data_IF_050864460767
#
_entry.id   IF_050864460767
#
_cell.length_a   1.000
_cell.length_b   1.000
_cell.length_c   1.000
_cell.angle_alpha   90.00
_cell.angle_beta   90.00
_cell.angle_gamma   90.00
#
_symmetry.space_group_name_H-M   'P 1'
#
loop_
_entity.id
_entity.type
_entity.pdbx_description
1 polymer ?
#
# COMPACT_ATOMS: atom_id res chain seq x y z
N UNK A 1 -59.96 -21.18 -14.58
CA UNK A 1 -59.17 -19.67 -15.53
C UNK A 1 -58.54 -18.83 -14.64
N UNK A 2 -60.35 -18.51 -13.74
CA UNK A 2 -59.95 -17.27 -12.91
C UNK A 2 -59.06 -17.25 -11.71
N UNK A 3 -59.54 -18.51 -11.27
CA UNK A 3 -58.43 -18.87 -9.48
C UNK A 3 -56.92 -18.51 -9.77
N UNK A 4 -56.58 -18.59 -10.84
CA UNK A 4 -54.46 -18.54 -10.83
C UNK A 4 -54.65 -16.65 -11.09
N UNK A 5 -55.35 -16.02 -12.17
CA UNK A 5 -55.26 -15.17 -12.48
C UNK A 5 -55.28 -14.03 -11.00
N UNK A 6 -55.84 -14.68 -10.04
CA UNK A 6 -56.42 -14.07 -8.43
C UNK A 6 -55.16 -13.92 -7.60
N UNK A 7 -54.52 -15.18 -7.66
CA UNK A 7 -52.83 -15.68 -7.09
C UNK A 7 -51.78 -14.64 -7.54
N UNK A 8 -51.98 -14.17 -9.06
CA UNK A 8 -51.04 -13.49 -9.15
C UNK A 8 -50.50 -11.97 -9.21
N UNK A 9 -52.45 -11.45 -9.07
CA UNK A 9 -52.12 -10.24 -8.51
C UNK A 9 -52.66 -10.25 -7.43
N UNK A 10 -52.32 -11.40 -6.61
CA UNK A 10 -52.11 -11.21 -4.93
C UNK A 10 -50.56 -11.42 -4.61
N UNK A 11 -49.96 -12.05 -5.60
CA UNK A 11 -48.32 -12.13 -5.16
C UNK A 11 -47.77 -10.69 -5.59
N UNK A 12 -48.32 -10.05 -6.55
CA UNK A 12 -47.84 -8.68 -7.09
C UNK A 12 -48.35 -7.26 -6.37
N UNK A 13 -49.15 -7.39 -5.59
CA UNK A 13 -49.49 -6.39 -4.45
C UNK A 13 -48.38 -6.84 -3.48
N UNK A 14 -48.02 -8.25 -2.37
CA UNK A 14 -47.21 -8.48 -1.45
C UNK A 14 -46.10 -7.96 -2.22
N UNK A 15 -45.69 -7.69 -2.92
CA UNK A 15 -44.31 -7.43 -3.65
C UNK A 15 -44.12 -5.92 -3.61
N UNK A 16 -45.28 -5.60 -4.19
CA UNK A 16 -45.20 -3.96 -4.19
C UNK A 16 -44.96 -3.57 -2.61
N UNK A 17 -46.08 -3.69 -1.96
CA UNK A 17 -45.63 -3.43 -0.39
C UNK A 17 -44.65 -3.84 -0.21
N UNK A 18 -44.21 -5.11 0.08
CA UNK A 18 -42.93 -4.84 0.14
C UNK A 18 -41.49 -4.12 -0.26
N UNK A 19 -41.94 -4.04 -1.22
CA UNK A 19 -40.84 -2.48 -2.07
C UNK A 19 -41.08 -1.29 -1.16
N UNK A 20 -42.38 -0.68 -1.06
CA UNK A 20 -43.01 0.61 -0.65
C UNK A 20 -42.61 0.65 1.19
N UNK A 21 -42.33 -0.56 1.79
CA UNK A 21 -41.87 -1.03 3.36
C UNK A 21 -40.10 -1.13 3.18
N UNK A 22 -39.79 -0.85 2.16
CA UNK A 22 -38.11 -0.27 2.02
C UNK A 22 -37.62 1.04 2.37
N UNK A 23 -38.82 2.01 2.24
CA UNK A 23 -38.48 3.37 1.68
C UNK A 23 -38.54 4.08 3.29
N UNK A 24 -38.65 3.55 4.03
CA UNK A 24 -37.60 4.40 5.48
C UNK A 24 -36.42 4.81 5.06
N UNK A 25 -36.18 5.66 4.23
CA UNK A 25 -35.12 6.87 4.14
C UNK A 25 -34.36 7.12 5.33
N UNK A 26 -33.46 6.46 5.37
CA UNK A 26 -32.29 7.18 6.38
C UNK A 26 -32.33 8.79 6.65
N UNK A 27 -32.45 9.03 7.82
CA UNK A 27 -33.00 11.07 8.10
C UNK A 27 -31.88 11.91 7.36
N UNK A 28 -31.68 11.61 6.67
CA UNK A 28 -29.88 12.56 5.79
C UNK A 28 -30.28 12.88 4.59
N UNK A 29 -31.62 12.53 3.75
CA UNK A 29 -32.19 13.21 2.91
C UNK A 29 -33.03 14.20 3.02
N UNK A 30 -31.93 15.66 2.94
CA UNK A 30 -33.00 16.87 3.01
C UNK A 30 -32.42 17.34 1.66
N UNK A 31 -32.61 17.36 0.47
CA UNK A 31 -31.52 17.40 -0.62
C UNK A 31 -31.84 18.34 -1.11
N UNK A 32 -32.41 19.70 -0.80
CA UNK A 32 -32.74 20.82 -1.55
C UNK A 32 -31.41 22.03 -0.82
N UNK A 33 -30.85 21.91 -0.33
CA UNK A 33 -29.57 23.59 0.12
C UNK A 33 -28.25 22.82 0.60
N UNK A 34 -27.68 21.85 -0.06
CA UNK A 34 -26.62 21.42 -0.40
C UNK A 34 -25.51 21.95 -1.68
N UNK A 35 -25.43 23.20 -1.78
CA UNK A 35 -24.83 23.89 -3.02
C UNK A 35 -23.88 23.59 -2.15
N UNK A 36 -23.16 22.55 -2.80
CA UNK A 36 -22.12 21.58 -3.08
C UNK A 36 -21.17 22.58 -3.58
N UNK A 37 -20.28 23.49 -3.07
CA UNK A 37 -19.23 24.54 -3.80
C UNK A 37 -18.27 23.18 -4.52
N UNK A 38 -18.68 22.38 -5.50
CA UNK A 38 -17.92 21.51 -6.51
C UNK A 38 -16.86 22.79 -7.30
N UNK A 39 -15.73 22.76 -6.89
CA UNK A 39 -14.65 23.38 -7.28
C UNK A 39 -14.34 22.49 -8.61
N UNK A 40 -15.15 22.60 -9.78
CA UNK A 40 -14.94 21.81 -10.78
C UNK A 40 -13.86 21.95 -11.85
N UNK A 41 -12.62 20.63 -10.89
CA UNK A 41 -11.45 21.12 -12.21
C UNK A 41 -11.90 20.66 -13.24
N UNK A 42 -11.01 20.82 -14.14
CA UNK A 42 -11.30 20.03 -15.40
C UNK A 42 -11.02 18.51 -15.49
N UNK A 43 -11.71 17.66 -16.05
CA UNK A 43 -11.88 16.30 -15.14
C UNK A 43 -10.30 15.72 -15.89
N UNK A 44 -9.69 16.26 -17.11
CA UNK A 44 -8.14 15.76 -17.50
C UNK A 44 -7.00 16.51 -15.95
N UNK A 45 -7.34 17.36 -15.66
CA UNK A 45 -6.35 17.78 -14.05
C UNK A 45 -6.75 16.79 -13.07
N UNK A 46 -8.07 16.67 -12.74
CA UNK A 46 -8.21 15.66 -11.72
C UNK A 46 -7.37 14.16 -12.10
N UNK A 47 -7.78 13.54 -13.50
CA UNK A 47 -7.02 12.57 -13.27
C UNK A 47 -5.81 12.03 -13.47
N UNK A 48 -5.09 13.67 -13.88
CA UNK A 48 -3.30 13.59 -13.72
C UNK A 48 -2.71 13.68 -12.53
N UNK A 49 -3.50 14.01 -11.70
CA UNK A 49 -3.19 14.51 -10.49
C UNK A 49 -3.60 13.20 -9.41
N UNK A 50 -4.69 12.71 -9.68
CA UNK A 50 -4.91 10.88 -9.10
C UNK A 50 -3.93 9.84 -9.42
N UNK A 51 -2.77 9.80 -10.49
CA UNK A 51 -2.51 8.67 -10.51
C UNK A 51 -1.00 9.09 -10.82
N UNK A 52 -0.65 10.50 -10.23
CA UNK A 52 0.69 10.75 -10.22
C UNK A 52 0.99 10.79 -8.98
N UNK A 53 -0.32 10.97 -8.05
CA UNK A 53 0.20 10.82 -6.56
C UNK A 53 0.29 9.54 -6.10
N UNK A 54 -0.01 8.88 -5.88
CA UNK A 54 -0.23 7.66 -5.48
C UNK A 54 1.33 6.39 -6.10
N UNK A 55 1.25 7.26 -7.55
CA UNK A 55 2.94 6.25 -8.48
C UNK A 55 4.13 7.31 -7.99
N UNK A 56 4.00 8.45 -7.34
CA UNK A 56 4.91 9.13 -6.75
C UNK A 56 5.13 8.55 -5.28
N UNK A 57 4.24 8.25 -4.49
CA UNK A 57 3.90 7.96 -3.61
C UNK A 57 4.83 5.99 -3.15
N UNK A 58 4.07 5.74 -4.39
CA UNK A 58 4.83 4.11 -4.41
C UNK A 58 6.10 3.74 -4.49
N UNK A 59 6.33 4.62 -5.56
CA UNK A 59 8.09 5.10 -5.67
C UNK A 59 8.80 5.17 -4.59
N UNK A 60 8.63 6.14 -4.07
CA UNK A 60 9.13 7.10 -2.66
C UNK A 60 9.29 5.69 -1.82
N UNK A 61 8.16 4.90 -1.38
CA UNK A 61 8.00 4.08 -0.70
C UNK A 61 8.99 2.91 -1.01
N UNK A 62 8.89 2.19 -2.44
CA UNK A 62 9.44 1.42 -2.62
C UNK A 62 12.09 1.87 -2.57
N UNK A 63 11.37 2.73 -2.56
CA UNK A 63 13.37 3.45 -2.69
C UNK A 63 13.59 3.47 -0.95
N UNK A 64 12.71 3.82 -0.08
CA UNK A 64 12.40 4.02 1.31
C UNK A 64 12.95 2.18 1.50
N UNK A 65 11.89 1.78 1.08
CA UNK A 65 12.44 0.08 1.91
C UNK A 65 13.51 -0.15 1.10
N UNK A 66 14.03 0.03 -0.19
CA UNK A 66 15.35 -0.59 -0.38
C UNK A 66 16.71 -0.08 0.58
N UNK A 67 16.55 1.44 0.77
CA UNK A 67 17.74 2.24 1.56
C UNK A 67 17.73 1.50 3.01
N UNK A 68 16.42 0.84 3.70
CA UNK A 68 16.16 0.52 4.78
C UNK A 68 16.72 -0.84 5.27
N UNK A 69 16.67 -1.76 3.75
CA UNK A 69 17.52 -2.90 3.29
C UNK A 69 18.79 -2.95 3.39
N UNK A 70 19.40 -2.07 2.50
CA UNK A 70 20.59 -2.03 2.34
C UNK A 70 21.55 -1.70 4.26
N UNK A 71 20.78 -0.50 4.87
CA UNK A 71 21.58 -0.51 6.13
C UNK A 71 21.09 -1.46 7.03
N UNK A 72 20.21 -2.55 6.81
CA UNK A 72 20.76 -3.61 7.85
C UNK A 72 21.12 -4.98 7.47
N UNK A 73 21.66 -4.53 5.54
CA UNK A 73 22.82 -5.34 5.66
C UNK A 73 24.07 -5.33 6.33
N UNK A 74 24.27 -3.96 6.00
CA UNK A 74 25.84 -3.15 6.54
C UNK A 74 25.79 -3.10 8.03
N UNK A 75 24.65 -2.87 8.93
CA UNK A 75 24.40 -2.93 10.04
C UNK A 75 25.40 -4.31 10.66
N UNK A 76 24.34 -5.76 10.09
CA UNK A 76 24.57 -6.63 10.49
C UNK A 76 26.34 -7.44 10.09
N UNK A 77 26.66 -7.03 9.02
CA UNK A 77 28.01 -7.17 8.44
C UNK A 77 28.80 -6.44 9.27
N UNK A 78 29.00 -5.25 9.87
CA UNK A 78 29.61 -4.40 10.47
C UNK A 78 29.47 -5.36 12.06
N UNK A 79 28.34 -5.58 13.12
CA UNK A 79 28.23 -6.10 14.00
C UNK A 79 28.89 -7.66 14.04
N UNK A 80 28.78 -8.81 13.13
CA UNK A 80 29.37 -10.04 12.77
C UNK A 80 31.02 -10.05 12.68
N UNK A 81 30.99 -8.89 11.68
CA UNK A 81 32.33 -9.59 10.81
C UNK A 81 33.29 -7.90 10.85
N UNK A 82 33.67 -7.37 12.32
CA UNK A 82 34.20 -6.20 12.27
C UNK A 82 35.68 -6.11 11.56
N UNK A 83 35.17 -4.95 10.55
CA UNK A 83 36.98 -4.86 9.87
C UNK A 83 36.94 -5.52 8.32
N UNK A 84 35.95 -6.41 7.68
CA UNK A 84 35.61 -6.98 6.45
C UNK A 84 35.20 -5.33 5.72
N UNK A 85 36.25 -5.33 5.00
CA UNK A 85 35.84 -4.06 3.87
C UNK A 85 34.86 -4.39 2.64
N UNK A 86 33.86 -3.83 2.13
CA UNK A 86 33.16 -4.43 1.66
C UNK A 86 34.02 -4.29 -0.18
N UNK A 87 34.57 -5.05 -0.59
CA UNK A 87 35.14 -5.10 -1.78
C UNK A 87 34.49 -5.13 -2.73
N UNK A 88 33.89 -4.24 -3.68
CA UNK A 88 33.48 -4.29 -4.94
C UNK A 88 34.47 -3.93 -5.91
N UNK A 89 35.30 -4.90 -5.74
CA UNK A 89 36.14 -5.95 -6.68
C UNK A 89 35.40 -7.25 -7.20
N UNK A 90 34.41 -7.40 -8.13
CA UNK A 90 33.64 -8.47 -8.34
C UNK A 90 33.44 -8.07 -9.93
N UNK A 91 34.04 -8.36 -10.91
CA UNK A 91 33.73 -8.41 -12.44
C UNK A 91 33.33 -9.93 -12.50
N UNK A 92 32.99 -10.44 -11.45
CA UNK A 92 32.87 -11.99 -11.78
C UNK A 92 30.87 -12.24 -11.81
N UNK A 93 30.86 -12.10 -12.47
CA UNK A 93 29.31 -12.51 -12.95
C UNK A 93 28.79 -13.86 -11.86
N UNK A 94 27.73 -13.45 -11.14
CA UNK A 94 27.05 -14.01 -10.30
C UNK A 94 27.00 -15.80 -10.87
N UNK A 95 27.20 -16.09 -11.88
CA UNK A 95 27.18 -17.68 -12.43
C UNK A 95 28.30 -18.27 -11.94
N UNK A 96 29.45 -17.76 -11.82
CA UNK A 96 30.33 -18.00 -11.39
C UNK A 96 30.97 -18.21 -9.88
N UNK A 97 30.41 -18.13 -8.90
CA UNK A 97 30.72 -17.73 -7.99
C UNK A 97 31.62 -19.22 -7.10
N UNK A 98 32.92 -18.91 -6.50
CA UNK A 98 33.93 -19.82 -6.00
C UNK A 98 32.81 -20.13 -4.65
N UNK A 99 32.26 -21.20 -4.40
CA UNK A 99 31.15 -21.48 -3.35
C UNK A 99 32.05 -21.86 -2.05
N UNK A 100 34.02 -22.04 -2.09
CA UNK A 100 34.61 -22.50 -1.46
C UNK A 100 35.40 -21.25 -0.90
N UNK A 101 34.76 -20.04 -1.57
CA UNK A 101 35.42 -18.85 -0.90
C UNK A 101 35.09 -18.86 0.45
N UNK A 102 35.63 -17.42 1.04
CA UNK A 102 35.40 -17.08 2.65
C UNK A 102 34.42 -16.18 2.77
N UNK A 103 34.56 -15.63 1.14
CA UNK A 103 33.56 -14.22 1.03
C UNK A 103 32.19 -14.95 0.50
N UNK A 104 32.22 -16.00 0.24
CA UNK A 104 30.87 -16.23 0.06
C UNK A 104 30.45 -17.14 1.17
N UNK A 105 31.04 -17.43 1.97
CA UNK A 105 30.19 -18.02 2.93
C UNK A 105 30.10 -16.97 4.16
N UNK A 106 30.97 -15.59 4.37
CA UNK A 106 30.29 -14.38 4.89
C UNK A 106 29.02 -13.72 4.33
N UNK A 107 28.99 -13.60 3.22
CA UNK A 107 27.83 -12.97 2.28
C UNK A 107 26.54 -13.85 2.90
N UNK A 108 26.45 -15.14 2.20
CA UNK A 108 25.76 -16.41 2.99
C UNK A 108 25.05 -16.16 4.09
N UNK A 109 26.01 -16.32 4.80
CA UNK A 109 25.75 -15.92 6.13
C UNK A 109 24.84 -14.82 7.02
N UNK A 110 25.67 -13.66 5.79
CA UNK A 110 24.99 -12.22 6.43
C UNK A 110 23.75 -12.39 5.81
N UNK A 111 23.23 -13.16 4.65
CA UNK A 111 21.84 -12.72 3.75
C UNK A 111 21.03 -13.94 4.38
N UNK A 112 20.96 -14.77 4.99
CA UNK A 112 20.56 -15.64 5.79
C UNK A 112 19.88 -14.67 6.91
N UNK A 113 20.86 -13.72 7.95
CA UNK A 113 20.52 -13.37 8.94
C UNK A 113 19.41 -11.99 8.66
N UNK A 114 20.22 -11.42 7.67
CA UNK A 114 18.91 -10.33 6.79
C UNK A 114 17.79 -10.70 6.72
N UNK A 115 17.85 -11.92 6.04
CA UNK A 115 16.39 -12.53 5.63
C UNK A 115 15.43 -12.95 6.42
N UNK A 116 16.21 -13.58 7.64
CA UNK A 116 15.00 -13.99 9.00
C UNK A 116 14.80 -12.59 9.55
N UNK A 117 15.69 -11.63 9.86
CA UNK A 117 15.24 -10.06 10.45
C UNK A 117 14.16 -9.46 9.09
N UNK A 118 14.39 -9.54 8.10
CA UNK A 118 13.19 -8.85 7.11
C UNK A 118 11.86 -9.66 7.29
N UNK A 119 11.66 -11.00 7.20
CA UNK A 119 10.74 -11.66 8.04
C UNK A 119 9.98 -11.53 9.22
N UNK A 120 11.50 -11.34 10.45
CA UNK A 120 10.26 -10.38 11.64
C UNK A 120 9.91 -9.20 11.41
N UNK A 121 10.26 -8.05 10.62
CA UNK A 121 9.63 -6.73 10.61
C UNK A 121 8.70 -7.20 9.67
N UNK A 122 7.92 -7.55 8.34
CA UNK A 122 7.29 -8.18 7.76
C UNK A 122 6.30 -8.43 8.37
N UNK A 123 6.35 -9.32 9.63
CA UNK A 123 5.20 -9.88 10.34
C UNK A 123 4.62 -8.73 11.42
N UNK A 124 5.85 -8.08 12.07
CA UNK A 124 5.47 -7.06 12.72
C UNK A 124 4.90 -5.50 11.93
N UNK A 125 4.68 -5.91 10.80
CA UNK A 125 4.35 -4.72 10.30
C UNK A 125 3.09 -5.15 10.08
N UNK A 126 2.69 -6.50 9.27
CA UNK A 126 0.94 -6.81 8.57
C UNK A 126 0.47 -7.05 9.53
N UNK A 127 0.75 -7.34 10.54
CA UNK A 127 -0.23 -7.77 11.43
C UNK A 127 -1.09 -6.45 11.96
N UNK A 128 -0.44 -5.86 12.49
CA UNK A 128 -1.53 -4.49 12.83
C UNK A 128 -1.81 -3.94 11.50
N UNK A 129 -1.11 -3.69 10.28
CA UNK A 129 -1.64 -3.55 9.06
C UNK A 129 -3.04 -3.72 8.94
N UNK A 130 -2.98 -4.83 8.47
CA UNK A 130 -4.42 -5.09 8.57
C UNK A 130 -5.65 -5.04 9.20
N UNK A 131 -5.37 -5.11 10.62
CA UNK A 131 -6.71 -4.97 11.86
C UNK A 131 -6.83 -3.36 11.29
N UNK A 132 -5.63 -2.49 11.26
CA UNK A 132 -5.92 -1.18 11.47
C UNK A 132 -6.89 -0.68 9.88
N UNK A 133 -6.29 -1.51 8.32
CA UNK A 133 -6.80 -0.88 7.21
C UNK A 133 -8.26 -1.71 7.35
N UNK A 134 -8.65 -2.40 7.75
CA UNK A 134 -10.17 -3.06 7.77
C UNK A 134 -11.18 -1.96 8.87
N UNK A 135 -11.02 -1.38 9.88
CA UNK A 135 -11.22 -0.55 10.48
C UNK A 135 -11.56 0.74 9.38
N UNK A 136 -10.19 1.23 8.48
CA UNK A 136 -10.38 2.47 8.13
C UNK A 136 -10.79 2.27 6.79
N UNK A 137 -11.04 1.39 6.41
CA UNK A 137 -11.58 1.29 5.08
C UNK A 137 -13.44 1.53 5.20
N UNK A 138 -13.64 0.84 6.71
CA UNK A 138 -15.51 0.96 7.09
C UNK A 138 -15.31 2.52 7.45
N UNK A 139 -14.12 3.25 8.06
CA UNK A 139 -14.29 4.83 8.41
C UNK A 139 -14.45 5.73 6.80
N UNK A 140 -13.73 5.17 6.14
CA UNK A 140 -13.62 5.89 4.70
C UNK A 140 -14.83 6.06 4.28
N UNK A 141 -15.91 4.95 4.48
CA UNK A 141 -17.15 4.73 3.40
C UNK A 141 -17.97 6.12 4.12
N UNK A 142 -17.86 6.46 5.54
CA UNK A 142 -18.87 7.44 6.36
C UNK A 142 -18.14 8.68 6.42
N UNK A 143 -17.07 9.00 6.62
CA UNK A 143 -16.31 10.27 6.67
C UNK A 143 -16.23 11.35 5.19
N UNK A 144 -15.83 10.25 4.26
CA UNK A 144 -15.21 11.00 3.01
C UNK A 144 -13.81 10.96 2.53
N UNK A 145 -13.81 10.15 0.93
CA UNK A 145 -12.51 9.33 0.55
C UNK A 145 -11.29 10.59 0.32
N UNK A 146 -11.41 11.76 0.70
CA UNK A 146 -10.23 13.01 0.78
C UNK A 146 -9.47 12.69 2.18
N UNK A 147 -9.99 12.69 3.21
CA UNK A 147 -8.66 12.45 4.73
C UNK A 147 -8.06 11.04 4.58
N UNK A 148 -8.79 9.87 3.96
CA UNK A 148 -7.87 8.94 3.94
C UNK A 148 -6.67 9.00 3.10
N UNK A 149 -6.49 9.88 2.35
CA UNK A 149 -5.69 9.75 1.44
C UNK A 149 -4.33 11.12 2.26
N UNK A 150 -4.49 11.35 3.18
CA UNK A 150 -3.30 12.24 4.06
C UNK A 150 -3.09 11.53 5.52
N UNK A 151 -3.36 10.54 6.13
CA UNK A 151 -3.32 9.58 6.71
C UNK A 151 -2.13 8.53 6.78
N UNK A 152 -2.27 8.08 5.62
CA UNK A 152 -0.82 6.95 5.07
C UNK A 152 -0.27 7.73 4.90
N UNK A 153 -0.05 8.89 4.01
CA UNK A 153 1.11 9.43 3.46
C UNK A 153 1.74 10.45 4.91
N UNK A 154 0.68 10.81 6.11
CA UNK A 154 1.32 11.52 7.00
C UNK A 154 2.45 10.05 7.85
N UNK A 155 1.88 9.21 8.15
CA UNK A 155 2.60 7.91 8.90
C UNK A 155 3.57 7.50 7.74
N UNK A 156 3.69 7.52 6.66
CA UNK A 156 4.97 7.15 6.06
C UNK A 156 6.01 8.29 5.79
N UNK A 157 5.99 9.63 6.26
CA UNK A 157 6.20 10.83 6.75
C UNK A 157 7.02 10.45 7.54
N UNK A 158 6.17 10.16 8.89
CA UNK A 158 7.01 9.82 10.05
C UNK A 158 7.70 8.84 9.82
N UNK A 159 7.49 7.61 9.57
CA UNK A 159 8.24 6.76 9.71
C UNK A 159 9.73 7.16 8.84
N UNK A 160 9.54 7.69 7.42
CA UNK A 160 11.04 7.83 6.82
C UNK A 160 11.60 9.10 7.43
N UNK A 161 11.03 9.79 8.17
CA UNK A 161 11.80 10.76 9.36
C UNK A 161 12.63 9.99 10.31
N UNK A 162 11.91 9.44 11.34
CA UNK A 162 12.62 8.17 12.01
C UNK A 162 13.32 7.67 11.54
N UNK A 163 13.53 6.69 10.62
CA UNK A 163 14.41 6.19 9.36
C UNK A 163 15.65 6.67 9.32
N UNK A 164 15.31 8.28 9.17
CA UNK A 164 16.97 9.02 8.45
C UNK A 164 17.54 8.96 9.59
N UNK A 165 16.83 9.33 10.58
CA UNK A 165 17.59 9.94 11.97
C UNK A 165 18.05 8.94 12.88
N UNK A 166 17.50 7.72 12.65
CA UNK A 166 18.30 5.97 13.43
C UNK A 166 19.33 5.78 12.57
N UNK A 167 19.28 6.20 11.37
CA UNK A 167 20.46 5.78 10.18
C UNK A 167 21.46 6.86 10.38
N UNK A 168 21.06 8.14 10.93
CA UNK A 168 22.12 9.31 11.02
C UNK A 168 22.68 9.19 12.42
N UNK A 169 22.30 8.83 13.57
CA UNK A 169 22.82 8.00 14.78
C UNK A 169 23.01 7.12 14.75
N UNK A 170 23.44 5.93 14.24
CA UNK A 170 23.78 4.64 13.89
C UNK A 170 22.71 3.88 15.47
N UNK A 171 21.75 3.74 15.32
CA UNK A 171 20.62 3.30 15.89
C UNK A 171 20.55 2.01 16.34
N UNK A 172 19.96 1.10 17.44
CA UNK A 172 20.02 -0.16 16.64
C UNK A 172 19.15 -0.30 16.31
N UNK A 173 19.34 -1.66 15.25
CA UNK A 173 17.91 -1.74 13.94
C UNK A 173 16.60 -2.04 14.75
N UNK A 174 16.90 -3.04 15.59
CA UNK A 174 15.75 -2.86 16.37
C UNK A 174 14.87 -2.38 17.05
N UNK A 175 14.89 -1.16 16.89
CA UNK A 175 14.06 0.15 16.83
C UNK A 175 13.20 0.23 15.63
N UNK A 176 14.03 -0.10 14.16
CA UNK A 176 13.42 0.11 13.14
C UNK A 176 11.79 -0.78 12.68
N UNK A 177 11.76 -1.97 13.98
CA UNK A 177 10.68 -2.74 14.10
C UNK A 177 9.55 -1.63 14.83
N UNK A 178 10.03 -0.66 15.62
CA UNK A 178 9.11 0.15 16.38
C UNK A 178 8.70 1.49 15.23
N UNK A 179 9.09 1.60 14.42
CA UNK A 179 9.22 2.86 13.35
C UNK A 179 8.19 2.08 12.67
N UNK A 180 8.13 0.67 12.12
CA UNK A 180 7.52 0.22 11.23
C UNK A 180 6.00 0.22 11.57
N UNK A 181 6.35 -0.28 12.74
CA UNK A 181 4.46 -0.55 13.50
C UNK A 181 3.68 0.51 13.71
N UNK A 182 4.56 1.70 14.01
CA UNK A 182 3.86 3.17 13.75
C UNK A 182 3.20 3.38 12.43
N UNK A 183 3.88 3.07 10.93
CA UNK A 183 3.38 3.66 10.30
C UNK A 183 2.17 2.02 9.75
N UNK A 184 2.25 0.89 10.05
CA UNK A 184 1.10 0.20 10.03
C UNK A 184 0.10 0.78 10.44
N UNK A 185 -0.08 1.57 11.83
CA UNK A 185 -1.08 1.96 12.49
C UNK A 185 -1.50 2.81 11.59
N UNK A 186 -1.27 3.46 10.29
CA UNK A 186 -1.56 4.80 9.26
C UNK A 186 -2.61 3.84 8.43
N UNK A 187 -2.23 3.13 8.29
CA UNK A 187 -2.96 2.53 6.67
C UNK A 187 -1.84 1.72 5.58
N UNK A 188 -0.56 2.33 5.81
CA UNK A 188 0.31 2.32 4.91
C UNK A 188 -0.24 2.28 3.65
N UNK A 189 0.75 2.05 2.39
CA UNK A 189 0.55 1.74 1.22
C UNK A 189 -0.52 0.67 0.71
N UNK A 190 -1.28 -0.09 1.82
CA UNK A 190 -2.15 -0.94 1.19
C UNK A 190 -3.46 0.05 1.36
N UNK A 191 -3.91 0.97 2.08
CA UNK A 191 -4.73 2.01 2.31
C UNK A 191 -4.75 2.77 1.54
N UNK A 192 -3.27 3.62 0.54
CA UNK A 192 -3.18 4.56 -0.42
C UNK A 192 -3.64 3.80 -1.42
N UNK A 193 -3.25 2.33 -2.01
CA UNK A 193 -3.80 1.67 -3.36
C UNK A 193 -5.15 1.30 -3.77
N UNK A 194 -5.68 1.19 -2.27
CA UNK A 194 -7.55 0.26 -2.00
C UNK A 194 -8.04 1.77 -2.31
N UNK A 195 -7.67 3.37 -1.63
CA UNK A 195 -8.66 4.18 -1.83
C UNK A 195 -8.11 4.62 -3.10
N UNK A 196 -6.86 4.65 -3.91
CA UNK A 196 -6.94 4.52 -5.80
C UNK A 196 -8.03 4.12 -6.67
N UNK A 197 -8.42 2.86 -5.73
CA UNK A 197 -8.74 1.93 -7.15
C UNK A 197 -10.26 1.77 -6.88
N UNK A 198 -10.88 3.00 -5.65
CA UNK A 198 -12.27 3.30 -4.90
C UNK A 198 -12.62 4.25 -6.07
N UNK A 199 -11.44 5.16 -5.97
CA UNK A 199 -11.47 6.56 -6.42
C UNK A 199 -11.54 6.73 -8.02
N UNK A 200 -10.87 5.76 -8.80
CA UNK A 200 -11.10 5.10 -9.92
C UNK A 200 -11.82 4.62 -9.84
N UNK A 201 -12.70 4.11 -9.61
CA UNK A 201 -14.23 3.06 -10.35
C UNK A 201 -15.20 4.07 -9.79
N UNK A 202 -15.03 4.76 -8.87
CA UNK A 202 -16.18 6.16 -8.84
C UNK A 202 -15.94 6.85 -9.73
N UNK A 203 -15.00 7.45 -10.51
CA UNK A 203 -14.46 8.69 -11.28
C UNK A 203 -14.83 8.49 -13.13
N UNK A 204 -14.47 6.96 -13.12
CA UNK A 204 -14.48 6.05 -14.20
C UNK A 204 -15.93 5.13 -15.07
N UNK A 205 -16.24 5.82 -16.46
CA UNK A 205 -17.46 5.60 -16.47
C UNK A 205 -16.69 3.38 -16.91
N UNK A 206 -18.12 2.65 -16.87
CA UNK A 206 -17.49 1.11 -17.28
C UNK A 206 -17.38 1.22 -18.89
N UNK A 207 -15.54 0.72 -19.05
CA UNK A 207 -14.87 0.80 -20.17
C UNK A 207 -13.95 0.71 -20.34
N UNK A 208 -12.89 0.32 -21.35
CA UNK A 208 -11.88 0.10 -21.52
C UNK A 208 -10.64 1.30 -20.86
N UNK A 209 -11.15 2.48 -20.88
CA UNK A 209 -9.96 3.37 -20.07
C UNK A 209 -9.96 3.07 -18.60
N UNK A 210 -11.28 2.41 -17.96
CA UNK A 210 -11.16 2.33 -16.46
C UNK A 210 -10.17 1.12 -16.30
N UNK A 211 -9.73 -0.16 -17.39
CA UNK A 211 -9.49 -0.88 -17.11
C UNK A 211 -7.51 -0.11 -17.00
N UNK A 212 -7.34 -0.11 -18.35
CA UNK A 212 -6.06 0.82 -18.54
C UNK A 212 -5.54 1.60 -17.39
N UNK A 213 -6.16 2.41 -16.47
CA UNK A 213 -5.97 3.42 -15.57
C UNK A 213 -5.30 2.37 -14.11
N UNK A 214 -6.34 1.03 -13.92
CA UNK A 214 -6.44 0.09 -13.10
C UNK A 214 -4.76 -0.57 -13.45
N UNK A 215 -4.27 -0.83 -14.83
CA UNK A 215 -3.51 -1.00 -15.18
C UNK A 215 -2.12 -0.67 -15.31
N UNK A 216 -1.92 0.51 -15.24
CA UNK A 216 -1.55 1.95 -15.34
C UNK A 216 -0.78 1.76 -13.29
N UNK A 217 -1.67 1.79 -12.62
CA UNK A 217 -1.50 1.55 -11.05
C UNK A 217 -0.58 0.28 -10.51
N UNK A 218 -1.02 -0.55 -10.96
CA UNK A 218 -0.64 -1.84 -10.88
C UNK A 218 0.75 -1.81 -11.24
N UNK A 219 1.22 -1.59 -12.77
CA UNK A 219 2.15 -1.40 -13.21
C UNK A 219 3.16 -0.47 -12.44
N UNK A 220 2.62 0.38 -11.91
CA UNK A 220 3.68 1.54 -10.68
C UNK A 220 3.77 0.73 -9.95
N UNK A 221 2.92 -0.08 -9.25
CA UNK A 221 3.59 -1.18 -7.81
C UNK A 221 4.78 -2.32 -8.35
N UNK A 222 4.28 -2.53 -9.70
CA UNK A 222 5.16 -3.69 -9.83
C UNK A 222 6.33 -3.45 -10.08
N UNK A 223 6.30 -1.96 -10.84
CA UNK A 223 8.32 -1.31 -11.03
C UNK A 223 8.54 -1.13 -9.98
N UNK A 224 8.23 -0.56 -8.62
CA UNK A 224 8.99 -0.89 -7.66
C UNK A 224 9.42 -2.09 -6.80
N UNK A 225 9.02 -2.96 -7.04
CA UNK A 225 9.34 -4.17 -7.10
C UNK A 225 10.18 -5.19 -7.85
N UNK A 226 10.44 -4.26 -8.61
CA UNK A 226 11.65 -5.03 -9.40
C UNK A 226 13.01 -4.46 -9.00
N UNK A 227 13.20 -3.78 -8.00
CA UNK A 227 14.86 -3.54 -7.43
C UNK A 227 15.08 -4.64 -7.00
N UNK A 228 14.10 -5.33 -5.99
CA UNK A 228 15.39 -6.68 -5.63
C UNK A 228 16.09 -7.74 -6.43
N UNK A 229 15.32 -7.58 -7.78
CA UNK A 229 15.65 -8.71 -9.05
C UNK A 229 16.84 -8.35 -9.72
N UNK A 230 16.56 -6.69 -9.79
CA UNK A 230 17.75 -6.25 -10.86
C UNK A 230 19.30 -6.27 -10.07
N UNK A 231 19.27 -6.10 -8.75
CA UNK A 231 20.21 -5.49 -8.36
C UNK A 231 21.10 -6.88 -7.63
N UNK A 232 20.23 -8.15 -7.47
CA UNK A 232 20.91 -9.34 -7.25
C UNK A 232 21.79 -9.69 -8.42
N UNK A 233 21.71 -9.16 -9.18
CA UNK A 233 22.19 -10.30 -10.61
C UNK A 233 23.52 -9.48 -10.74
N UNK A 234 24.25 -8.43 -10.36
CA UNK A 234 25.06 -7.68 -10.09
C UNK A 234 26.27 -7.87 -8.92
#
# INVERSE_FOLDING_TARGET
MQSIENEDKRTRMTSKVAYDRSEETPLWVNKENCEDIKLRYPRWLTFSIIISIPFLYMLSYFLSLYVVGQYTYVYFLEEKYPGVRHSLNGSLSSCNVNKSSIAYFIESSIQKVSAKWAIYTYLAFVIPSVLININLATYSDVHGRKLFFIVPLAGTVIKNILCVVGMYYKMNVRLMLIFYMIEACTGTWVATLSMSFSFVADTTTPGKGRSLIISLLEGGVRLGLLDPLFCQDI
#
